data_IF_562716111094
#
_entry.id   IF_562716111094
#
_cell.length_a   1.000
_cell.length_b   1.000
_cell.length_c   1.000
_cell.angle_alpha   90.00
_cell.angle_beta   90.00
_cell.angle_gamma   90.00
#
_symmetry.space_group_name_H-M   'P 1'
#
loop_
_entity.id
_entity.type
_entity.pdbx_description
1 polymer ?
#
# COMPACT_ATOMS: atom_id res chain seq x y z
N UNK A 1 9.33 -33.38 11.12
CA UNK A 1 8.31 -31.98 10.33
C UNK A 1 9.02 -31.38 9.88
N UNK A 2 8.20 -31.33 8.02
CA UNK A 2 8.80 -30.05 7.17
C UNK A 2 7.98 -29.12 7.53
N UNK A 3 8.47 -28.46 8.01
CA UNK A 3 8.08 -26.74 7.92
C UNK A 3 8.22 -25.80 6.62
N UNK A 4 6.72 -26.28 5.72
CA UNK A 4 6.51 -25.67 4.38
C UNK A 4 6.04 -24.41 5.04
N UNK A 5 6.38 -23.37 4.75
CA UNK A 5 6.09 -21.79 4.41
C UNK A 5 5.42 -21.46 3.25
N UNK A 6 4.19 -21.53 3.16
CA UNK A 6 3.64 -20.82 2.15
C UNK A 6 3.76 -19.08 2.54
N UNK A 7 4.99 -18.34 1.74
CA UNK A 7 5.27 -17.45 2.07
C UNK A 7 4.30 -16.49 1.05
N UNK A 8 3.64 -15.42 1.28
CA UNK A 8 2.98 -13.98 1.03
C UNK A 8 3.80 -13.68 -0.30
N UNK A 9 3.78 -14.37 -1.88
CA UNK A 9 4.74 -13.27 -2.38
C UNK A 9 4.24 -12.23 -3.29
N UNK A 10 3.40 -11.76 -3.66
CA UNK A 10 2.52 -10.52 -3.90
C UNK A 10 1.32 -9.85 -2.95
N UNK A 11 1.02 -9.06 -2.68
CA UNK A 11 0.24 -8.43 -2.40
C UNK A 11 0.00 -6.66 -2.74
N UNK A 12 -1.25 -6.88 -3.24
CA UNK A 12 -1.56 -5.04 -3.64
C UNK A 12 -2.64 -4.81 -2.53
N UNK A 13 -2.47 -3.64 -1.99
CA UNK A 13 -3.07 -2.85 -1.17
C UNK A 13 -3.53 -1.08 -1.59
N UNK A 14 -4.87 -0.85 -1.96
CA UNK A 14 -5.52 0.04 -1.74
C UNK A 14 -5.23 1.39 -0.72
N UNK A 15 -5.12 2.65 -1.10
CA UNK A 15 -4.98 3.57 0.28
C UNK A 15 -5.83 5.06 -0.55
N UNK A 16 -6.34 5.41 0.11
CA UNK A 16 -6.84 7.02 -0.12
C UNK A 16 -7.02 7.59 1.22
N UNK A 17 -6.95 9.16 0.77
CA UNK A 17 -7.09 10.44 1.65
C UNK A 17 -7.21 11.36 1.39
N UNK A 18 -7.32 12.38 2.03
CA UNK A 18 -7.71 13.93 1.67
C UNK A 18 -7.04 14.55 1.29
N UNK A 19 -5.89 14.13 1.75
CA UNK A 19 -4.68 14.94 1.55
C UNK A 19 -2.97 13.59 1.39
N UNK A 20 -2.06 13.93 0.47
CA UNK A 20 -0.62 13.54 0.58
C UNK A 20 -0.33 13.09 1.80
N UNK A 21 -0.23 13.89 2.68
CA UNK A 21 0.84 13.71 4.25
C UNK A 21 -0.40 12.52 5.04
N UNK A 22 -1.79 12.70 4.93
CA UNK A 22 -2.60 11.12 5.27
C UNK A 22 -1.76 10.08 4.74
N UNK A 23 -2.08 10.23 3.02
CA UNK A 23 -2.17 8.95 2.05
C UNK A 23 -0.41 8.55 2.43
N UNK A 24 0.51 9.11 2.57
CA UNK A 24 2.21 8.90 2.95
C UNK A 24 2.38 8.43 3.99
N UNK A 25 1.48 8.84 5.58
CA UNK A 25 1.63 8.44 6.78
C UNK A 25 0.67 6.80 6.49
N UNK A 26 -0.27 6.61 5.82
CA UNK A 26 -1.12 5.37 5.66
C UNK A 26 0.09 4.30 5.25
N UNK A 27 0.10 4.95 4.12
CA UNK A 27 1.37 3.52 3.22
C UNK A 27 2.56 3.35 3.97
N UNK A 28 3.41 4.19 4.91
CA UNK A 28 4.31 3.95 5.18
C UNK A 28 4.38 3.03 6.94
N UNK A 29 3.03 3.05 7.60
CA UNK A 29 2.55 2.30 8.57
C UNK A 29 2.22 0.82 7.96
N UNK A 30 1.72 1.06 7.06
CA UNK A 30 1.58 -0.88 5.86
C UNK A 30 3.02 -0.95 5.66
N UNK A 31 3.80 -0.64 5.40
CA UNK A 31 5.17 -1.02 4.76
C UNK A 31 6.18 -1.35 6.09
N UNK A 32 5.49 -0.85 7.08
CA UNK A 32 6.44 -1.77 8.46
C UNK A 32 5.77 -2.98 8.96
N UNK A 33 4.61 -3.04 8.86
CA UNK A 33 3.57 -4.38 9.07
C UNK A 33 3.93 -5.17 7.92
N UNK A 34 4.17 -5.04 6.41
CA UNK A 34 4.32 -5.93 5.22
C UNK A 34 6.08 -6.57 5.52
N UNK A 35 7.23 -5.43 6.05
CA UNK A 35 8.24 -5.68 6.54
C UNK A 35 8.66 -7.14 7.77
N UNK A 36 7.12 -7.24 8.53
CA UNK A 36 7.65 -8.50 9.33
C UNK A 36 7.05 -9.85 8.65
N UNK A 37 5.94 -9.52 7.59
CA UNK A 37 5.88 -10.82 6.45
C UNK A 37 6.97 -11.00 5.66
N UNK A 38 7.76 -10.47 5.43
CA UNK A 38 9.19 -10.23 4.08
C UNK A 38 8.58 -9.75 2.85
N UNK A 39 7.34 -8.76 3.10
CA UNK A 39 7.06 -8.08 1.62
C UNK A 39 7.81 -6.64 1.80
N UNK A 40 8.12 -6.23 0.30
CA UNK A 40 8.86 -5.22 0.23
C UNK A 40 8.35 -3.95 -0.53
N UNK A 41 8.02 -2.96 -0.76
CA UNK A 41 7.16 -1.95 -1.83
C UNK A 41 8.38 -2.23 -2.95
N UNK A 42 7.12 -2.76 -4.28
CA UNK A 42 7.30 -3.38 -5.51
C UNK A 42 6.70 -2.21 -6.55
N UNK A 43 6.26 -1.62 -6.46
CA UNK A 43 5.51 -0.29 -7.18
C UNK A 43 4.06 0.45 -6.87
N UNK A 44 4.17 1.34 -7.19
CA UNK A 44 3.07 2.70 -6.14
C UNK A 44 2.40 3.32 -7.41
N UNK A 45 1.26 3.14 -8.09
CA UNK A 45 0.65 3.81 -8.80
C UNK A 45 -0.17 5.04 -7.75
N UNK A 46 -0.21 5.59 -8.33
CA UNK A 46 -1.21 7.22 -7.70
C UNK A 46 -1.81 7.68 -8.71
N UNK A 47 -3.57 7.59 -7.89
CA UNK A 47 -4.69 9.02 -9.18
C UNK A 47 -4.87 9.55 -7.87
N UNK A 48 -4.92 11.35 -8.65
CA UNK A 48 -5.98 12.01 -7.81
C UNK A 48 -7.32 12.16 -8.72
N UNK A 49 -8.28 12.21 -7.99
CA UNK A 49 -9.72 12.82 -8.59
C UNK A 49 -10.34 14.13 -7.75
N UNK A 50 -11.06 14.78 -7.54
CA UNK A 50 -12.31 15.85 -7.26
C UNK A 50 -13.63 15.15 -7.94
N UNK A 51 -14.05 14.71 -6.37
CA UNK A 51 -15.61 15.40 -6.62
C UNK A 51 -16.78 16.21 -6.98
N UNK A 52 -17.71 16.23 -7.18
CA UNK A 52 -18.64 17.05 -7.99
C UNK A 52 -18.80 18.33 -6.91
N UNK A 53 -18.21 18.01 -5.69
CA UNK A 53 -18.43 19.04 -4.41
C UNK A 53 -16.96 19.90 -4.65
N UNK A 54 -15.94 19.46 -5.81
CA UNK A 54 -14.42 20.30 -5.51
C UNK A 54 -13.31 19.41 -4.10
N UNK A 55 -14.12 18.49 -3.88
CA UNK A 55 -13.00 17.75 -2.93
C UNK A 55 -11.99 16.65 -3.42
N UNK A 56 -11.04 16.88 -3.33
CA UNK A 56 -9.78 16.67 -3.62
C UNK A 56 -9.90 15.18 -2.69
N UNK A 57 -9.29 14.00 -3.63
CA UNK A 57 -9.28 12.72 -3.15
C UNK A 57 -7.96 12.23 -4.25
N UNK A 58 -6.77 11.95 -2.86
CA UNK A 58 -5.59 11.12 -3.22
C UNK A 58 -6.13 9.48 -3.23
N UNK A 59 -5.54 8.84 -3.85
CA UNK A 59 -5.12 7.34 -3.79
C UNK A 59 -3.69 6.64 -4.33
N UNK A 60 -3.53 5.57 -4.04
CA UNK A 60 -2.48 4.94 -4.20
C UNK A 60 -3.05 3.49 -4.02
N UNK A 61 -2.25 2.57 -5.03
CA UNK A 61 -2.66 1.42 -5.70
C UNK A 61 -0.95 0.92 -4.96
N UNK A 62 -0.64 0.18 -4.06
CA UNK A 62 0.80 -0.42 -3.60
C UNK A 62 0.65 -1.63 -3.87
N UNK A 63 1.86 -1.96 -4.55
CA UNK A 63 1.90 -3.71 -4.50
C UNK A 63 2.92 -3.92 -3.96
N UNK A 64 2.97 -4.85 -3.10
CA UNK A 64 4.39 -5.27 -2.08
C UNK A 64 4.54 -6.54 -2.72
N UNK A 65 5.72 -7.07 -2.43
CA UNK A 65 6.47 -7.83 -2.89
C UNK A 65 7.70 -8.72 -2.33
N UNK A 66 7.83 -9.77 -2.14
CA UNK A 66 8.94 -10.92 -1.31
C UNK A 66 10.07 -10.01 -1.58
N UNK A 67 11.33 -9.90 -0.92
CA UNK A 67 12.49 -9.13 -0.96
C UNK A 67 13.14 -10.49 -2.15
#
# INVERSE_FOLDING_TARGET
MEFHFDLIEDKVEFFEALDLKTLEKNINQRIEINKAIMLSVHHVSHQMHMDENGRLFYSAAVHFKTK
#
